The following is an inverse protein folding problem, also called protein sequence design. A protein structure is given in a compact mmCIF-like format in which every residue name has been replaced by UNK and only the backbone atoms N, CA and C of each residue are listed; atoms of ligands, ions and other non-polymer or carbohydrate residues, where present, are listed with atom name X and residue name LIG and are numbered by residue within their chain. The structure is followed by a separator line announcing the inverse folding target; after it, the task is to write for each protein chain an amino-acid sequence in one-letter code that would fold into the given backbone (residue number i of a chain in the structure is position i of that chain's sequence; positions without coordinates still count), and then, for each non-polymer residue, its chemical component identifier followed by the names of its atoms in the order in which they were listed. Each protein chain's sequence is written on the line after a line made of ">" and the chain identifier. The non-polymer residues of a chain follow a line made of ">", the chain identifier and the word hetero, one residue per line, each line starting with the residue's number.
data_IF_457444626675
#
_entry.id   IF_457444626675
#
_cell.length_a   1.000
_cell.length_b   1.000
_cell.length_c   1.000
_cell.angle_alpha   90.00
_cell.angle_beta   90.00
_cell.angle_gamma   90.00
#
_symmetry.space_group_name_H-M   'P 1'
#
loop_
_entity.id
_entity.type
_entity.pdbx_description
1 polymer ?
#
# COMPACT_ATOMS: atom_id res chain seq x y z
N UNK A 1 5.95 -1.57 3.19
CA UNK A 1 5.29 -2.93 3.17
C UNK A 1 5.87 -3.67 4.13
N UNK A 2 7.13 -3.76 3.95
CA UNK A 2 8.10 -4.66 3.81
C UNK A 2 8.76 -4.73 5.44
N UNK A 3 9.10 -3.71 5.73
CA UNK A 3 10.31 -3.41 6.66
C UNK A 3 9.18 -3.31 7.88
N UNK A 4 8.04 -2.60 7.86
CA UNK A 4 6.69 -2.85 8.97
C UNK A 4 6.13 -4.08 9.19
N UNK A 5 6.28 -5.28 8.36
CA UNK A 5 6.32 -6.49 8.44
C UNK A 5 7.05 -7.24 9.41
N UNK A 6 8.50 -6.88 8.92
CA UNK A 6 9.91 -7.00 9.88
C UNK A 6 9.48 -6.82 11.37
N UNK A 7 9.65 -5.28 11.50
CA UNK A 7 8.62 -4.90 12.76
C UNK A 7 7.57 -5.66 13.48
N UNK A 8 6.73 -5.77 12.80
CA UNK A 8 5.80 -6.84 13.26
C UNK A 8 5.98 -7.63 13.65
N UNK A 9 6.84 -8.94 13.30
CA UNK A 9 7.58 -10.38 13.08
C UNK A 9 7.81 -9.75 14.18
N UNK A 10 8.54 -9.08 14.51
CA UNK A 10 9.87 -8.94 15.39
C UNK A 10 9.25 -8.72 16.99
N UNK A 11 8.36 -7.57 16.78
CA UNK A 11 7.34 -7.48 18.37
C UNK A 11 6.62 -8.55 18.74
N UNK A 12 5.88 -9.57 17.48
CA UNK A 12 5.19 -10.65 18.08
C UNK A 12 5.99 -12.09 18.51
N UNK A 13 7.50 -12.16 18.11
CA UNK A 13 8.46 -13.24 18.63
C UNK A 13 8.09 -13.14 19.77
N UNK A 14 8.41 -12.00 21.14
CA UNK A 14 7.99 -12.39 22.47
C UNK A 14 7.10 -13.16 23.07
N UNK A 15 5.84 -12.89 22.44
CA UNK A 15 4.25 -13.65 22.19
C UNK A 15 4.51 -14.79 21.99
N UNK A 16 5.14 -15.15 20.60
CA UNK A 16 5.66 -16.48 20.21
C UNK A 16 6.32 -17.66 21.20
N UNK A 17 7.44 -16.72 22.10
CA UNK A 17 8.87 -17.19 22.79
C UNK A 17 7.99 -17.58 23.93
N UNK A 18 6.71 -17.33 24.58
CA UNK A 18 6.15 -17.66 25.71
C UNK A 18 5.56 -18.87 26.07
N UNK A 19 5.98 -19.58 26.77
CA UNK A 19 5.28 -20.89 27.15
C UNK A 19 4.35 -21.52 27.73
N UNK A 20 3.77 -20.46 28.18
CA UNK A 20 2.48 -20.15 29.44
C UNK A 20 1.58 -20.30 28.76
N UNK A 21 1.80 -19.73 27.27
CA UNK A 21 0.04 -19.53 26.51
C UNK A 21 0.31 -20.48 26.00
N UNK A 22 -1.34 -20.97 25.45
CA UNK A 22 -1.98 -21.80 24.42
C UNK A 22 -1.05 -22.38 23.55
N UNK A 23 -0.96 -23.13 23.05
CA UNK A 23 0.24 -23.91 21.62
C UNK A 23 -0.82 -23.48 20.73
N UNK A 24 -2.23 -23.53 20.74
CA UNK A 24 -3.59 -22.99 19.82
C UNK A 24 -3.37 -21.69 19.33
N UNK A 25 -3.31 -20.63 20.49
CA UNK A 25 -3.04 -19.23 20.23
C UNK A 25 -1.60 -19.05 19.52
N UNK A 26 -0.69 -19.52 19.69
CA UNK A 26 0.49 -18.90 19.56
C UNK A 26 0.58 -20.15 17.76
N UNK A 27 -0.36 -20.79 17.45
CA UNK A 27 0.32 -21.03 16.52
C UNK A 27 -0.90 -20.27 15.42
N UNK A 28 -2.02 -20.13 15.61
CA UNK A 28 -2.70 -18.73 14.96
C UNK A 28 -2.07 -17.50 14.75
N UNK A 29 -1.47 -17.00 15.59
CA UNK A 29 -0.16 -15.94 15.19
C UNK A 29 0.73 -16.27 14.47
N UNK A 30 0.86 -17.73 14.68
CA UNK A 30 2.55 -18.42 13.99
C UNK A 30 1.93 -18.02 12.41
N UNK A 31 0.86 -18.51 11.67
CA UNK A 31 0.24 -19.09 10.68
C UNK A 31 0.14 -17.69 10.15
N UNK A 32 -0.16 -16.44 10.15
CA UNK A 32 -0.29 -14.88 9.80
C UNK A 32 1.40 -14.50 10.23
N UNK A 33 1.77 -14.49 11.13
CA UNK A 33 3.01 -13.34 11.65
C UNK A 33 3.90 -14.21 12.02
N UNK A 34 4.31 -15.88 11.81
CA UNK A 34 5.54 -16.39 12.04
C UNK A 34 7.00 -16.66 11.42
N UNK A 35 6.64 -16.40 10.36
CA UNK A 35 7.97 -16.21 9.21
C UNK A 35 7.71 -14.93 8.36
N UNK A 36 8.90 -14.37 8.03
CA UNK A 36 8.94 -13.74 7.22
C UNK A 36 8.26 -13.59 5.61
N UNK A 37 7.88 -14.50 5.23
CA UNK A 37 7.06 -14.72 4.30
C UNK A 37 5.77 -14.84 4.26
N UNK A 38 5.47 -15.33 5.44
CA UNK A 38 3.99 -15.46 6.20
C UNK A 38 3.26 -14.01 6.32
N UNK A 39 4.66 -13.57 7.17
CA UNK A 39 4.21 -11.58 7.86
C UNK A 39 4.04 -10.94 6.53
N UNK A 40 4.95 -10.97 5.19
CA UNK A 40 5.00 -10.32 3.75
C UNK A 40 3.49 -10.54 3.42
N UNK A 41 2.85 -11.92 3.24
CA UNK A 41 1.79 -12.18 2.53
C UNK A 41 0.65 -11.34 3.52
N UNK A 42 0.58 -11.49 4.49
CA UNK A 42 -0.61 -11.04 5.92
C UNK A 42 -0.26 -9.26 5.25
N UNK A 43 1.05 -8.94 5.71
CA UNK A 43 1.19 -7.36 5.04
C UNK A 43 0.29 -7.05 3.52
N UNK A 44 0.42 -7.96 2.84
CA UNK A 44 -0.01 -7.61 1.53
C UNK A 44 -1.47 -7.65 1.71
N UNK A 45 -2.36 -9.03 2.49
CA UNK A 45 -3.33 -8.79 2.36
C UNK A 45 -4.05 -7.46 3.42
N UNK A 46 -3.35 -7.37 4.29
CA UNK A 46 -3.77 -6.05 5.13
C UNK A 46 -3.66 -4.67 4.14
N UNK A 47 -2.95 -4.26 3.53
CA UNK A 47 -3.17 -3.37 2.25
C UNK A 47 -3.99 -3.36 1.48
N UNK A 48 -3.61 -4.51 0.59
CA UNK A 48 -4.38 -4.94 -0.83
C UNK A 48 -6.14 -5.13 -0.47
N UNK A 49 -6.48 -6.49 0.56
CA UNK A 49 -7.16 -7.17 0.39
C UNK A 49 -8.35 -6.82 1.95
N UNK A 50 -8.14 -8.16 2.52
CA UNK A 50 -9.04 -8.07 4.01
C UNK A 50 -8.31 -7.79 4.90
N UNK A 51 -8.55 -6.79 5.49
CA UNK A 51 -7.42 -6.04 6.59
C UNK A 51 -8.36 -6.41 7.68
N UNK A 52 -9.07 -6.94 7.61
CA UNK A 52 -9.69 -7.02 9.34
C UNK A 52 -9.67 -8.56 9.77
N UNK A 53 -9.63 -9.73 9.42
CA UNK A 53 -9.23 -10.82 9.84
C UNK A 53 -8.22 -10.52 10.50
N UNK A 54 -6.95 -10.38 10.05
CA UNK A 54 -5.72 -10.21 10.68
C UNK A 54 -5.50 -8.94 11.47
N UNK A 55 -5.97 -8.42 11.28
CA UNK A 55 -5.88 -7.30 12.87
C UNK A 55 -6.93 -7.70 13.96
N UNK A 56 -8.29 -8.17 13.51
CA UNK A 56 -8.64 -8.39 14.65
C UNK A 56 -8.20 -9.86 15.43
N UNK A 57 -7.48 -10.65 14.92
CA UNK A 57 -6.57 -11.70 15.28
C UNK A 57 -5.60 -11.40 16.58
N UNK A 58 -4.49 -10.30 15.90
CA UNK A 58 -3.88 -9.37 16.84
C UNK A 58 -4.11 -8.93 18.18
N UNK A 59 -5.41 -8.19 17.74
CA UNK A 59 -6.56 -7.95 18.77
C UNK A 59 -6.68 -8.69 19.63
N UNK A 60 -7.42 -9.81 19.49
CA UNK A 60 -7.89 -10.52 20.37
C UNK A 60 -6.96 -11.14 20.99
N UNK A 61 -5.54 -11.53 20.28
CA UNK A 61 -4.87 -12.71 21.49
C UNK A 61 -3.46 -11.84 21.83
N UNK A 62 -3.28 -10.67 21.49
CA UNK A 62 -1.87 -9.71 21.93
C UNK A 62 -2.68 -8.75 22.48
N UNK A 63 -3.44 -7.97 22.16
CA UNK A 63 -4.03 -6.73 22.84
C UNK A 63 -4.65 -5.33 22.04
N UNK A 64 -5.59 -4.84 22.39
CA UNK A 64 -6.29 -3.94 21.54
C UNK A 64 -5.37 -2.79 21.32
N UNK A 65 -3.88 -2.86 21.74
CA UNK A 65 -3.63 -1.88 21.41
C UNK A 65 -2.96 -2.02 19.51
N UNK A 66 -2.74 -3.20 19.08
CA UNK A 66 -2.51 -3.78 18.09
C UNK A 66 -3.31 -3.17 16.98
N UNK A 67 -4.58 -3.15 17.56
CA UNK A 67 -5.89 -2.21 16.16
C UNK A 67 -5.35 -0.96 16.00
N UNK A 68 -5.05 0.22 16.76
CA UNK A 68 -4.48 1.09 16.45
C UNK A 68 -3.26 1.31 15.75
N UNK A 69 -2.39 0.64 15.60
CA UNK A 69 -1.11 0.29 15.42
C UNK A 69 -1.16 -0.03 13.94
N UNK A 70 -2.27 -0.88 13.60
CA UNK A 70 -3.04 -1.28 11.83
C UNK A 70 -3.83 -0.24 11.07
N UNK A 71 -4.40 0.19 12.27
CA UNK A 71 -5.10 1.47 11.31
C UNK A 71 -4.14 2.98 11.20
N UNK A 72 -3.24 2.90 11.72
CA UNK A 72 -2.06 4.15 11.43
C UNK A 72 -1.68 3.58 10.22
N UNK A 73 -1.14 2.31 10.67
CA UNK A 73 -0.64 2.01 8.97
C UNK A 73 -1.06 1.27 7.74
N UNK A 74 -2.57 1.13 8.11
CA UNK A 74 -3.14 1.45 6.77
C UNK A 74 -4.08 2.59 6.48
N UNK A 75 -4.11 3.82 7.43
CA UNK A 75 -4.66 5.30 7.20
C UNK A 75 -2.91 6.05 6.24
N UNK A 76 -1.57 5.75 6.96
CA UNK A 76 -0.80 6.56 6.20
C UNK A 76 -0.54 5.55 4.47
N UNK A 77 -0.14 3.90 4.62
CA UNK A 77 0.34 2.99 3.46
C UNK A 77 -0.54 3.59 2.48
N UNK A 78 -2.14 2.58 2.65
CA UNK A 78 -3.30 2.74 1.89
C UNK A 78 -3.66 4.56 1.51
N UNK A 79 -3.41 5.36 1.89
CA UNK A 79 -3.74 6.35 1.40
C UNK A 79 -2.70 7.45 0.68
N UNK A 80 -1.38 6.75 0.65
CA UNK A 80 -0.18 7.09 0.08
C UNK A 80 -0.39 6.38 -1.26
N UNK A 81 -0.37 5.43 -1.22
CA UNK A 81 -0.34 4.63 -2.28
C UNK A 81 -1.52 4.91 -3.69
N UNK A 82 -2.88 4.84 -2.81
CA UNK A 82 -4.01 5.75 -3.65
C UNK A 82 -3.99 6.92 -4.66
N UNK A 83 -3.49 7.73 -3.38
CA UNK A 83 -3.44 9.35 -4.01
C UNK A 83 -1.71 9.43 -5.15
N UNK A 84 -0.98 8.70 -4.45
CA UNK A 84 0.13 8.95 -5.55
C UNK A 84 -0.10 8.34 -6.94
N UNK A 85 -0.98 7.33 -7.09
CA UNK A 85 -0.93 6.34 -7.93
C UNK A 85 -2.29 7.08 -8.89
N UNK A 86 -2.78 8.03 -8.40
CA UNK A 86 -4.05 8.45 -8.92
C UNK A 86 -3.44 10.16 -9.66
N UNK A 87 -2.74 10.88 -8.62
CA UNK A 87 -1.78 11.82 -9.23
C UNK A 87 -0.77 11.37 -10.53
N UNK A 88 0.08 10.15 -10.56
CA UNK A 88 0.44 9.78 -11.21
C UNK A 88 0.00 9.74 -12.92
N UNK A 89 -1.71 9.07 -12.63
CA UNK A 89 -2.17 8.90 -13.70
C UNK A 89 -2.82 10.61 -14.34
N UNK A 90 -3.04 11.50 -13.52
CA UNK A 90 -3.55 12.63 -13.73
C UNK A 90 -2.34 13.47 -14.77
N UNK A 91 -1.51 13.38 -14.12
CA UNK A 91 0.21 14.18 -14.67
C UNK A 91 0.53 13.07 -16.32
N UNK A 92 0.40 11.78 -15.93
CA UNK A 92 0.58 11.29 -17.53
C UNK A 92 -0.73 11.96 -18.18
N UNK A 93 -1.85 12.05 -18.19
CA UNK A 93 -2.78 12.08 -19.27
C UNK A 93 -2.49 13.86 -19.00
N UNK A 94 -2.67 14.66 -18.47
CA UNK A 94 -1.69 16.28 -18.96
C UNK A 94 -1.05 16.21 -19.55
N UNK A 95 0.30 14.99 -19.20
CA UNK A 95 1.51 15.52 -20.24
C UNK A 95 1.33 15.49 -21.33
N UNK A 96 0.48 14.17 -22.13
CA UNK A 96 -0.35 13.78 -23.11
C UNK A 96 -1.19 14.79 -23.77
N UNK A 97 -1.68 15.32 -23.06
CA UNK A 97 -2.53 16.22 -23.58
C UNK A 97 -2.03 17.67 -23.96
N UNK A 98 -0.81 18.09 -22.91
CA UNK A 98 -0.24 19.38 -23.28
C UNK A 98 1.09 19.06 -25.13
N UNK A 99 1.40 17.62 -25.01
CA UNK A 99 2.23 16.92 -26.01
C UNK A 99 1.40 17.38 -27.71
N UNK A 100 -0.36 17.26 -27.21
CA UNK A 100 -1.27 17.23 -28.44
C UNK A 100 -1.59 18.69 -28.71
N UNK A 101 -1.42 19.84 -27.73
CA UNK A 101 -1.56 20.88 -27.66
C UNK A 101 -0.53 21.45 -28.47
N UNK A 102 0.97 21.32 -28.57
CA UNK A 102 2.04 21.50 -28.78
C UNK A 102 1.78 21.21 -30.49
N UNK A 103 1.44 19.90 -30.59
CA UNK A 103 1.64 20.01 -32.00
C UNK A 103 0.78 20.27 -32.58
N UNK A 104 -0.96 20.58 -32.59
CA UNK A 104 -1.91 21.25 -32.83
C UNK A 104 -1.31 22.52 -33.42
N UNK A 105 -0.59 23.58 -32.17
CA UNK A 105 -0.12 24.85 -32.30
C UNK A 105 0.69 24.93 -33.54
N UNK A 106 1.64 24.16 -33.67
CA UNK A 106 3.05 23.99 -34.84
C UNK A 106 2.10 23.67 -36.25
N UNK A 107 0.84 23.19 -36.22
CA UNK A 107 0.01 22.75 -37.31
C UNK A 107 -0.40 23.91 -37.75
N UNK A 108 -0.99 24.65 -36.88
CA UNK A 108 -1.48 25.77 -37.10
C UNK A 108 -0.36 26.78 -37.89
N UNK A 109 0.53 27.07 -37.37
CA UNK A 109 1.52 27.98 -37.30
C UNK A 109 1.97 28.17 -38.98
N UNK A 110 2.06 26.85 -39.61
CA UNK A 110 2.45 26.28 -40.53
C UNK A 110 1.61 26.25 -41.87
N UNK A 111 -0.04 26.32 -41.50
CA UNK A 111 -0.64 26.51 -41.86
C UNK A 111 -1.11 28.34 -42.78
N UNK A 112 -0.94 29.02 -41.67
CA UNK A 112 -0.96 29.98 -41.88
C UNK A 112 0.41 30.85 -42.41
N UNK A 113 1.70 30.41 -42.45
CA UNK A 113 2.60 30.35 -43.22
C UNK A 113 2.48 29.79 -44.44
N UNK A 114 1.48 29.16 -44.92
CA UNK A 114 1.13 28.57 -46.28
C UNK A 114 0.24 29.41 -47.15
N UNK A 115 -0.67 29.43 -46.42
CA UNK A 115 -1.62 30.68 -47.01
C UNK A 115 -1.39 31.92 -47.17
N UNK A 116 -0.30 33.01 -46.54
CA UNK A 116 0.13 34.29 -46.59
C UNK A 116 1.33 34.14 -47.98
N UNK A 117 1.70 32.62 -48.37
CA UNK A 117 2.21 32.65 -49.27
C UNK A 117 1.72 32.60 -50.76
N UNK A 118 0.49 32.18 -50.79
CA UNK A 118 -0.78 32.16 -51.95
C UNK A 118 -0.86 33.59 -52.29
#
# INVERSE_FOLDING_TARGET
>A
MTCFGMLINQLIQGYLADNSLSVVERAEVFDLYGSYTRTIITMFELTLGNWAPPSRMLMSRIGEWWGMIIVLYRGLFCFAIVNVTAATFITETNRAAAADDEVAMIRKERMQQQNAQK
#
